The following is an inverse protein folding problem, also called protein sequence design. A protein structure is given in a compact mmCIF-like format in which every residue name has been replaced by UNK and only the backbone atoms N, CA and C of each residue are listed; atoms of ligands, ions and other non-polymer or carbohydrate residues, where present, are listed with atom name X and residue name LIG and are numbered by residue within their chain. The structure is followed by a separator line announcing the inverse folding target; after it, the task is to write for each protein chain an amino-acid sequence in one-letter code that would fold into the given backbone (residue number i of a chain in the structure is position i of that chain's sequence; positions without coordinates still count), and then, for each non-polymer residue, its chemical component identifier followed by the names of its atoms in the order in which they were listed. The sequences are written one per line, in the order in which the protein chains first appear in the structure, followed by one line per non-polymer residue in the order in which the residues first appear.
data_IF_187668903117
#
_entry.id   IF_187668903117
#
_cell.length_a   1.000
_cell.length_b   1.000
_cell.length_c   1.000
_cell.angle_alpha   90.00
_cell.angle_beta   90.00
_cell.angle_gamma   90.00
#
_symmetry.space_group_name_H-M   'P 1'
#
loop_
_entity.id
_entity.type
_entity.pdbx_description
1 polymer ?
#
# COMPACT_ATOMS: atom_id res chain seq x y z
N UNK A 1 -9.88 47.78 39.00
CA UNK A 1 -10.50 46.36 38.95
C UNK A 1 -9.77 46.00 36.96
N UNK A 2 -8.71 45.38 36.71
CA UNK A 2 -8.46 45.21 35.46
C UNK A 2 -8.73 43.45 35.25
N UNK A 3 -9.56 42.95 34.25
CA UNK A 3 -9.75 42.13 33.98
C UNK A 3 -8.74 41.77 32.98
N UNK A 4 -7.49 40.70 33.01
CA UNK A 4 -6.99 40.02 32.01
C UNK A 4 -7.77 39.08 31.70
N UNK A 5 -7.76 39.03 30.68
CA UNK A 5 -8.12 37.44 29.63
C UNK A 5 -7.04 37.05 29.03
N UNK A 6 -6.94 35.94 29.29
CA UNK A 6 -6.27 34.77 29.17
C UNK A 6 -6.81 33.98 27.86
N UNK A 7 -6.38 34.28 26.61
CA UNK A 7 -6.04 33.90 25.63
C UNK A 7 -5.34 32.36 25.52
N UNK A 8 -6.20 31.18 25.35
CA UNK A 8 -5.48 30.17 25.32
C UNK A 8 -4.76 29.72 23.86
N UNK A 9 -4.21 29.62 23.51
CA UNK A 9 -3.62 29.17 22.34
C UNK A 9 -3.38 27.73 22.53
N UNK A 10 -4.53 27.73 21.51
CA UNK A 10 -4.32 25.82 21.17
C UNK A 10 -3.59 25.93 20.63
N UNK A 11 -2.19 25.09 20.11
CA UNK A 11 -1.21 24.63 19.36
C UNK A 11 -1.93 23.14 18.80
N UNK A 12 -2.57 23.78 17.79
CA UNK A 12 -3.39 22.54 16.58
C UNK A 12 -1.39 22.01 15.98
N UNK A 13 -1.39 20.83 16.31
CA UNK A 13 -0.21 20.13 16.02
C UNK A 13 -0.49 19.62 13.93
N UNK A 14 -0.88 20.52 13.26
CA UNK A 14 -0.67 20.88 11.90
C UNK A 14 1.08 20.14 11.22
N UNK A 15 0.89 19.11 11.47
CA UNK A 15 1.81 18.47 10.26
C UNK A 15 2.09 19.35 9.28
N UNK A 16 2.89 20.38 8.78
CA UNK A 16 2.93 20.84 7.56
C UNK A 16 3.05 19.86 6.43
N UNK A 17 1.87 19.95 5.83
CA UNK A 17 2.19 19.05 4.27
C UNK A 17 2.64 20.49 3.19
N UNK A 18 4.05 20.25 3.16
CA UNK A 18 4.64 20.80 2.13
C UNK A 18 4.16 20.18 0.15
N UNK A 19 3.65 21.00 -0.25
CA UNK A 19 3.47 20.53 -1.68
C UNK A 19 4.61 20.33 -2.44
N UNK A 20 4.92 18.77 -2.18
CA UNK A 20 5.67 17.91 -3.38
C UNK A 20 5.65 18.61 -4.34
N UNK A 21 6.94 19.09 -5.27
CA UNK A 21 6.93 19.36 -6.57
C UNK A 21 6.48 18.07 -7.72
N UNK A 22 5.33 18.14 -7.64
CA UNK A 22 4.43 16.97 -8.62
C UNK A 22 3.62 16.67 -8.09
N UNK A 23 2.20 16.73 -7.82
CA UNK A 23 1.18 15.74 -7.77
C UNK A 23 1.11 14.53 -7.68
N UNK A 24 0.79 13.43 -7.26
CA UNK A 24 0.35 12.07 -8.00
C UNK A 24 -0.57 12.20 -9.44
N UNK A 25 0.29 11.57 -10.75
CA UNK A 25 -0.67 12.01 -12.12
C UNK A 25 -2.06 11.36 -11.33
N UNK A 26 -2.48 10.49 -10.48
CA UNK A 26 -3.86 9.82 -10.98
C UNK A 26 -4.91 10.91 -10.21
N UNK A 27 -3.87 11.93 -9.88
CA UNK A 27 -4.86 12.94 -9.04
C UNK A 27 -5.30 14.26 -9.28
N UNK A 28 -4.68 14.36 -10.64
CA UNK A 28 -4.58 15.44 -11.33
C UNK A 28 -5.47 16.53 -11.42
N UNK A 29 -7.14 15.36 -11.71
CA UNK A 29 -8.07 15.16 -12.65
C UNK A 29 -8.94 15.53 -11.07
N UNK A 30 -8.76 15.24 -9.97
CA UNK A 30 -9.49 15.13 -8.96
C UNK A 30 -10.86 14.30 -8.91
N UNK A 31 -10.91 13.43 -9.28
CA UNK A 31 -11.78 12.47 -10.11
C UNK A 31 -12.72 12.32 -8.54
N UNK A 32 -13.26 11.25 -8.21
CA UNK A 32 -13.95 10.67 -7.32
C UNK A 32 -12.35 9.28 -6.96
N UNK A 33 -12.33 8.94 -5.73
CA UNK A 33 -11.62 8.28 -5.10
C UNK A 33 -10.02 8.55 -5.29
N UNK A 34 -10.16 9.78 -6.01
CA UNK A 34 -8.52 10.49 -6.28
C UNK A 34 -8.89 12.33 -5.67
N UNK A 35 -10.00 12.66 -5.38
CA UNK A 35 -10.00 13.61 -4.95
C UNK A 35 -9.73 13.97 -3.40
N UNK A 36 -10.29 15.00 -2.26
CA UNK A 36 -10.24 15.30 -0.82
C UNK A 36 -11.47 14.35 0.01
N UNK A 37 -11.98 13.35 -0.69
CA UNK A 37 -13.13 12.81 0.08
C UNK A 37 -13.11 11.47 0.75
N UNK A 38 -11.31 10.82 0.71
CA UNK A 38 -11.18 9.71 1.35
C UNK A 38 -10.73 9.54 3.27
N UNK A 39 -10.68 8.54 3.97
CA UNK A 39 -10.57 8.53 5.45
C UNK A 39 -12.30 8.70 5.98
N UNK A 40 -12.11 7.93 6.95
CA UNK A 40 -13.61 7.72 8.00
C UNK A 40 -14.45 9.18 7.86
N UNK A 41 -13.84 10.39 8.03
CA UNK A 41 -14.55 11.69 7.52
C UNK A 41 -15.04 12.30 6.21
N UNK A 42 -14.61 11.27 5.48
CA UNK A 42 -14.38 11.49 4.48
C UNK A 42 -13.88 12.72 3.76
N UNK A 43 -12.91 13.44 4.49
CA UNK A 43 -12.50 14.84 4.08
C UNK A 43 -10.54 14.98 4.27
N UNK A 44 -10.23 13.75 3.64
CA UNK A 44 -8.35 13.58 3.38
C UNK A 44 -8.41 13.33 1.98
N UNK A 45 -7.38 14.17 1.45
CA UNK A 45 -6.75 14.02 0.28
C UNK A 45 -6.56 12.62 0.13
N UNK A 46 -7.03 11.91 -0.83
CA UNK A 46 -6.81 10.13 -0.96
C UNK A 46 -5.91 10.23 -1.86
N UNK A 47 -4.62 10.99 -2.30
CA UNK A 47 -3.40 11.22 -2.63
C UNK A 47 -2.92 11.83 -1.88
N UNK A 48 -3.20 11.99 -0.46
CA UNK A 48 -2.16 12.51 0.38
C UNK A 48 -0.74 11.21 0.66
N UNK A 49 0.36 11.91 1.02
CA UNK A 49 1.54 11.01 1.34
C UNK A 49 2.15 11.39 2.85
N UNK A 50 2.65 10.60 3.59
CA UNK A 50 3.07 11.71 4.40
C UNK A 50 4.85 11.22 4.51
N UNK A 51 5.82 11.78 5.15
CA UNK A 51 7.09 11.63 4.82
C UNK A 51 7.39 10.54 6.39
N UNK A 52 8.09 10.00 6.02
CA UNK A 52 8.74 8.81 7.09
C UNK A 52 10.19 8.78 6.95
N UNK A 53 10.49 9.75 8.16
CA UNK A 53 11.93 9.78 8.41
C UNK A 53 12.70 8.68 8.72
N UNK A 54 13.83 8.05 8.30
CA UNK A 54 14.53 7.15 8.13
C UNK A 54 15.27 6.92 9.31
N UNK A 55 15.46 5.34 9.69
CA UNK A 55 16.12 4.49 10.40
C UNK A 55 16.36 3.51 10.80
N UNK A 56 17.06 2.80 11.48
CA UNK A 56 17.34 1.35 11.68
C UNK A 56 16.27 0.57 12.89
N UNK A 57 16.08 -0.70 12.35
CA UNK A 57 14.83 -1.06 13.14
C UNK A 57 14.87 -2.97 12.76
N UNK A 58 14.75 -3.57 14.00
CA UNK A 58 14.09 -5.29 13.42
C UNK A 58 13.28 -5.24 12.81
N UNK A 59 13.53 -6.04 11.30
CA UNK A 59 12.26 -6.40 10.68
C UNK A 59 11.81 -7.95 11.33
N UNK A 60 10.04 -7.76 11.20
CA UNK A 60 9.38 -8.65 11.71
C UNK A 60 9.77 -8.99 13.52
N UNK A 61 10.03 -7.47 13.96
CA UNK A 61 10.74 -7.47 15.37
C UNK A 61 10.91 -8.44 15.62
N UNK A 62 12.39 -8.64 15.05
CA UNK A 62 13.47 -9.76 15.40
C UNK A 62 14.64 -9.71 15.28
N UNK A 63 15.87 -9.24 15.94
CA UNK A 63 16.66 -8.21 16.05
C UNK A 63 18.06 -9.50 14.91
N UNK A 64 17.42 -10.50 14.65
CA UNK A 64 18.64 -10.80 13.40
C UNK A 64 18.45 -10.37 11.78
N UNK A 65 17.51 -10.14 11.88
CA UNK A 65 17.00 -9.09 10.80
C UNK A 65 16.89 -7.24 10.71
N UNK A 66 17.90 -6.76 11.16
CA UNK A 66 17.83 -5.58 11.45
C UNK A 66 18.01 -4.71 9.91
N UNK A 67 17.40 -3.93 9.86
CA UNK A 67 17.56 -2.80 8.64
C UNK A 67 17.96 -1.27 8.80
N UNK A 68 18.45 -0.97 7.84
CA UNK A 68 17.91 0.39 7.83
C UNK A 68 17.59 1.12 6.73
N UNK A 69 16.53 2.08 6.95
CA UNK A 69 16.20 2.44 5.46
C UNK A 69 16.21 3.83 5.71
N UNK A 70 16.39 4.67 4.43
CA UNK A 70 16.31 6.49 4.11
C UNK A 70 15.06 6.75 4.09
N UNK A 71 14.74 8.22 4.80
CA UNK A 71 13.78 8.80 4.62
C UNK A 71 12.62 8.82 3.05
N UNK A 72 11.69 8.51 3.40
CA UNK A 72 10.74 8.38 1.85
C UNK A 72 9.71 8.94 2.30
N UNK A 73 8.23 9.25 1.50
CA UNK A 73 7.46 9.72 1.65
C UNK A 73 6.03 8.08 0.90
N UNK A 74 5.78 8.09 1.80
CA UNK A 74 4.63 7.06 1.45
C UNK A 74 2.91 7.20 1.38
N UNK A 75 2.35 6.63 0.78
CA UNK A 75 0.85 7.19 0.45
C UNK A 75 0.59 7.12 1.92
N UNK A 76 -0.85 7.76 2.15
CA UNK A 76 -1.49 7.27 3.83
C UNK A 76 -2.40 6.19 3.18
N UNK A 77 -2.93 5.99 2.19
CA UNK A 77 -4.12 4.91 1.74
C UNK A 77 -3.56 4.33 1.08
N UNK A 78 -3.93 2.71 0.55
CA UNK A 78 -3.82 2.20 -0.04
C UNK A 78 -4.34 2.82 -1.54
N UNK A 79 -4.12 2.59 -2.52
CA UNK A 79 -4.38 3.16 -4.04
C UNK A 79 -5.97 2.57 -3.98
N UNK A 80 -6.58 3.81 -4.58
CA UNK A 80 -8.21 3.28 -4.87
C UNK A 80 -8.68 3.06 -6.21
N UNK A 81 -9.91 2.55 -6.55
CA UNK A 81 -10.12 2.48 -7.62
C UNK A 81 -10.38 3.49 -8.62
N UNK A 82 -10.38 4.42 -8.30
CA UNK A 82 -10.73 5.77 -8.72
C UNK A 82 -9.57 6.15 -9.42
N UNK A 83 -8.42 6.48 -8.24
CA UNK A 83 -6.97 6.47 -8.66
C UNK A 83 -6.07 5.78 -9.65
N UNK A 84 -6.75 4.36 -9.59
CA UNK A 84 -6.19 3.25 -10.83
C UNK A 84 -7.39 3.24 -12.09
N UNK A 85 -8.03 3.91 -11.97
CA UNK A 85 -8.96 4.34 -13.11
C UNK A 85 -8.13 5.24 -14.24
N UNK A 86 -7.80 5.99 -13.45
CA UNK A 86 -6.69 7.18 -14.14
C UNK A 86 -5.56 7.12 -14.64
N UNK A 87 -5.20 5.74 -14.07
CA UNK A 87 -3.86 5.11 -14.93
C UNK A 87 -3.87 4.21 -16.14
N UNK A 88 -5.59 3.05 -15.90
CA UNK A 88 -5.99 2.48 -16.59
C UNK A 88 -6.75 3.78 -18.57
N UNK A 89 -7.00 5.15 -18.07
CA UNK A 89 -7.68 5.85 -18.93
C UNK A 89 -6.38 6.56 -19.56
N UNK A 90 -4.96 6.48 -18.77
CA UNK A 90 -3.98 6.85 -19.54
C UNK A 90 -3.51 6.02 -20.16
N UNK A 91 -3.66 4.77 -20.37
CA UNK A 91 -3.23 3.84 -21.62
C UNK A 91 -3.29 4.01 -22.88
N UNK A 92 -2.01 3.20 -23.56
CA UNK A 92 -1.01 2.56 -23.62
C UNK A 92 0.14 4.11 -23.05
N UNK A 93 0.04 5.47 -22.77
CA UNK A 93 1.13 6.46 -22.77
C UNK A 93 1.25 6.47 -21.18
N UNK A 94 0.85 5.51 -20.32
CA UNK A 94 0.81 5.04 -18.94
C UNK A 94 1.79 3.76 -18.83
N UNK A 95 2.21 3.04 -19.61
CA UNK A 95 3.07 1.92 -19.68
C UNK A 95 4.49 2.76 -19.00
N UNK A 96 5.42 1.97 -18.38
CA UNK A 96 6.62 2.50 -17.91
C UNK A 96 7.44 2.22 -18.85
N UNK A 97 8.65 2.74 -18.78
CA UNK A 97 9.64 2.94 -19.71
C UNK A 97 11.36 2.18 -18.78
N UNK A 98 11.76 1.49 -19.28
CA UNK A 98 13.50 0.74 -18.46
C UNK A 98 13.72 1.68 -17.29
N UNK A 99 13.69 1.09 -16.35
CA UNK A 99 14.44 2.01 -15.25
C UNK A 99 13.12 3.11 -14.54
N UNK A 100 11.86 3.05 -14.99
CA UNK A 100 11.02 3.89 -14.22
C UNK A 100 10.58 3.22 -12.77
N UNK A 101 10.49 3.44 -11.92
CA UNK A 101 9.67 3.26 -10.43
C UNK A 101 10.76 2.72 -9.76
N UNK A 102 12.16 3.27 -9.98
CA UNK A 102 13.65 2.35 -9.74
C UNK A 102 13.63 2.77 -8.51
N UNK A 103 14.32 2.63 -7.16
CA UNK A 103 14.92 2.84 -5.69
C UNK A 103 16.29 3.98 -6.11
N UNK A 104 16.27 4.89 -5.66
CA UNK A 104 17.26 5.72 -6.01
C UNK A 104 18.52 5.53 -5.96
N UNK A 105 18.86 4.31 -4.20
CA UNK A 105 19.69 3.72 -4.16
C UNK A 105 19.96 2.14 -4.44
N UNK A 106 19.16 2.09 -5.27
CA UNK A 106 19.11 0.46 -6.02
C UNK A 106 19.21 0.40 -7.35
N UNK A 107 20.96 0.58 -8.08
CA UNK A 107 20.49 0.45 -9.23
C UNK A 107 19.84 -1.01 -9.81
N UNK A 108 18.78 -0.53 -11.07
CA UNK A 108 18.41 -1.84 -11.91
C UNK A 108 16.87 -2.00 -11.18
N UNK A 109 16.37 -1.30 -9.75
CA UNK A 109 15.12 -2.10 -9.12
C UNK A 109 13.96 -1.34 -10.04
N UNK A 110 14.25 -0.66 -10.93
CA UNK A 110 12.99 -0.11 -12.05
C UNK A 110 12.67 -1.27 -12.85
N UNK A 111 11.53 -0.75 -13.99
CA UNK A 111 10.91 -1.27 -14.68
C UNK A 111 12.12 -2.58 -15.78
N UNK A 112 11.69 -3.33 -16.02
CA UNK A 112 12.27 -4.06 -16.91
C UNK A 112 11.83 -4.20 -18.11
N UNK A 113 12.08 -4.52 -19.54
CA UNK A 113 11.62 -4.84 -20.74
C UNK A 113 11.04 -5.74 -21.06
N UNK A 114 11.72 -6.91 -19.99
CA UNK A 114 11.31 -8.30 -20.22
C UNK A 114 10.18 -8.07 -19.54
N UNK A 115 9.32 -7.43 -18.72
CA UNK A 115 8.01 -7.21 -18.11
C UNK A 115 7.28 -6.63 -19.01
N UNK A 116 7.97 -6.46 -20.18
CA UNK A 116 6.40 -5.40 -20.98
C UNK A 116 5.42 -6.61 -21.64
N UNK A 117 5.79 -7.71 -21.44
CA UNK A 117 5.11 -9.08 -22.16
C UNK A 117 3.74 -8.83 -20.82
N UNK A 118 4.04 -8.64 -19.52
CA UNK A 118 3.19 -8.44 -18.40
C UNK A 118 1.81 -7.91 -18.57
N UNK A 119 2.14 -6.90 -18.58
CA UNK A 119 1.49 -5.41 -18.78
C UNK A 119 0.88 -5.41 -19.98
N UNK A 120 -0.88 -6.02 -19.42
CA UNK A 120 -1.39 -6.27 -20.18
C UNK A 120 -2.46 -4.90 -20.70
N UNK A 121 -3.30 -5.06 -21.73
CA UNK A 121 -4.28 -3.86 -22.28
C UNK A 121 -5.31 -3.36 -20.91
N UNK A 122 -5.99 -2.59 -21.23
CA UNK A 122 -6.89 -2.21 -20.83
C UNK A 122 -7.91 -2.81 -19.93
N UNK A 123 -8.54 -3.75 -21.65
CA UNK A 123 -9.46 -4.72 -21.04
C UNK A 123 -8.95 -6.12 -20.75
N UNK A 124 -8.08 -6.42 -20.67
CA UNK A 124 -7.58 -7.59 -20.30
C UNK A 124 -7.43 -7.13 -18.54
N UNK A 125 -7.04 -6.41 -18.52
CA UNK A 125 -6.88 -6.03 -16.91
C UNK A 125 -8.33 -5.60 -16.25
N UNK A 126 -9.09 -4.58 -16.92
CA UNK A 126 -10.31 -5.09 -16.54
C UNK A 126 -11.10 -6.30 -16.46
N UNK A 127 -11.49 -6.90 -17.41
CA UNK A 127 -11.60 -8.10 -17.27
C UNK A 127 -10.99 -9.11 -16.05
N UNK A 128 -9.56 -9.25 -15.37
CA UNK A 128 -8.94 -9.63 -14.81
C UNK A 128 -9.61 -9.36 -13.57
N UNK A 129 -9.53 -8.43 -13.13
CA UNK A 129 -10.37 -7.30 -11.97
C UNK A 129 -11.47 -7.53 -11.67
N UNK A 130 -12.51 -7.69 -12.89
CA UNK A 130 -13.41 -8.08 -12.70
C UNK A 130 -13.76 -9.81 -12.50
N UNK A 131 -13.05 -10.87 -12.96
CA UNK A 131 -12.90 -12.05 -12.88
C UNK A 131 -12.58 -12.75 -11.30
N UNK A 132 -12.01 -11.76 -10.42
CA UNK A 132 -11.05 -12.21 -9.42
C UNK A 132 -11.21 -12.57 -8.22
N UNK A 133 -13.08 -13.30 -8.03
CA UNK A 133 -13.26 -13.75 -6.92
C UNK A 133 -14.13 -15.54 -7.82
N UNK A 134 -13.22 -16.39 -6.59
CA UNK A 134 -13.41 -17.41 -7.29
C UNK A 134 -15.07 -17.85 -7.23
N UNK A 135 -15.43 -17.09 -6.14
CA UNK A 135 -17.13 -17.11 -5.44
C UNK A 135 -18.08 -15.84 -6.26
N UNK A 136 -17.63 -15.16 -6.83
CA UNK A 136 -17.93 -13.76 -7.90
C UNK A 136 -18.80 -12.65 -6.90
N UNK A 137 -18.07 -12.83 -5.44
CA UNK A 137 -19.49 -11.93 -4.26
C UNK A 137 -18.80 -10.93 -3.62
N UNK A 138 -17.13 -10.50 -4.53
CA UNK A 138 -16.48 -8.96 -4.00
C UNK A 138 -15.74 -8.64 -5.00
N UNK A 139 -16.75 -7.99 -5.82
CA UNK A 139 -16.02 -7.15 -7.01
C UNK A 139 -16.11 -5.67 -6.63
N UNK A 140 -15.25 -5.30 -6.38
CA UNK A 140 -15.02 -3.54 -6.31
C UNK A 140 -14.78 -2.85 -7.26
N UNK A 141 -14.18 -3.95 -8.59
CA UNK A 141 -14.22 -2.60 -10.25
C UNK A 141 -15.82 -2.86 -10.67
N UNK A 142 -15.68 -1.82 -11.44
CA UNK A 142 -16.95 -1.41 -12.42
C UNK A 142 -16.23 -0.71 -13.70
N UNK A 143 -16.94 -1.22 -14.30
CA UNK A 143 -16.28 -0.43 -15.99
C UNK A 143 -16.63 0.85 -16.14
N UNK A 144 -17.42 1.51 -15.60
CA UNK A 144 -18.13 2.89 -15.05
C UNK A 144 -17.89 3.30 -14.00
N UNK A 145 -17.06 4.41 -13.17
CA UNK A 145 -17.23 5.35 -12.24
C UNK A 145 -18.58 4.98 -11.24
N UNK A 146 -18.50 5.14 -9.38
CA UNK A 146 -19.57 4.87 -9.26
C UNK A 146 -19.54 4.88 -7.65
N UNK A 147 -20.29 4.31 -6.77
CA UNK A 147 -19.77 3.77 -5.23
C UNK A 147 -18.98 3.72 -4.52
N UNK A 148 -17.97 3.13 -5.47
CA UNK A 148 -16.93 2.20 -5.22
C UNK A 148 -14.96 2.73 -5.76
N UNK A 149 -15.60 4.01 -6.18
CA UNK A 149 -14.06 4.71 -6.37
C UNK A 149 -13.39 4.95 -4.96
N UNK A 150 -13.76 4.76 -4.15
CA UNK A 150 -13.08 5.09 -2.78
C UNK A 150 -12.54 3.75 -2.13
N UNK A 151 -13.02 2.71 -2.77
CA UNK A 151 -12.77 1.15 -2.23
C UNK A 151 -11.03 1.20 -2.55
N UNK A 152 -10.11 0.51 -1.82
CA UNK A 152 -8.59 -0.32 -2.52
C UNK A 152 -8.96 -0.79 -3.64
N UNK A 153 -8.22 -0.78 -4.28
CA UNK A 153 -8.07 -1.36 -5.91
C UNK A 153 -8.02 -3.00 -5.27
N UNK A 154 -8.19 -4.07 -6.47
CA UNK A 154 -7.64 -5.22 -6.08
C UNK A 154 -7.82 -5.97 -7.37
N UNK A 155 -7.33 -6.93 -7.60
CA UNK A 155 -7.25 -8.29 -8.82
C UNK A 155 -6.23 -7.42 -9.27
N UNK A 156 -4.95 -7.08 -9.15
CA UNK A 156 -3.97 -6.30 -9.81
C UNK A 156 -3.07 -7.67 -9.62
N UNK A 157 -1.94 -8.05 -10.73
CA UNK A 157 -1.14 -8.22 -10.93
C UNK A 157 0.06 -7.41 -10.34
N UNK A 158 1.15 -7.85 -9.67
CA UNK A 158 2.56 -7.00 -9.05
C UNK A 158 3.04 -6.21 -10.19
N UNK A 159 3.19 -6.33 -11.65
CA UNK A 159 3.23 -6.07 -12.90
C UNK A 159 2.47 -4.83 -13.12
N UNK A 160 1.44 -4.54 -12.74
CA UNK A 160 0.06 -3.77 -12.91
C UNK A 160 -0.17 -2.81 -11.55
N UNK A 161 0.41 -3.75 -10.48
CA UNK A 161 0.89 -2.13 -9.52
C UNK A 161 2.45 -1.52 -9.52
N UNK A 162 3.24 -2.26 -9.78
CA UNK A 162 3.98 -1.74 -10.47
C UNK A 162 4.25 -0.16 -11.18
N UNK A 163 3.79 -0.93 -12.57
CA UNK A 163 3.41 0.29 -13.45
C UNK A 163 2.76 1.37 -12.68
N UNK A 164 1.48 0.97 -11.93
CA UNK A 164 0.69 2.08 -11.58
C UNK A 164 1.52 3.14 -10.70
N UNK A 165 2.33 2.63 -10.12
CA UNK A 165 2.75 3.74 -8.43
C UNK A 165 4.35 4.15 -9.40
N UNK A 166 4.84 3.90 -10.64
CA UNK A 166 5.58 4.08 -11.41
C UNK A 166 5.64 5.05 -12.42
N UNK A 167 4.25 5.23 -12.77
CA UNK A 167 3.31 6.18 -13.76
C UNK A 167 2.91 7.43 -12.80
N UNK A 168 2.22 7.38 -11.90
CA UNK A 168 1.78 8.26 -10.73
C UNK A 168 3.27 8.74 -9.96
N UNK A 169 4.68 8.77 -10.43
CA UNK A 169 5.50 9.71 -10.17
C UNK A 169 6.31 9.19 -8.75
N UNK A 170 5.96 7.44 -8.64
CA UNK A 170 6.28 7.13 -7.46
C UNK A 170 7.00 5.68 -7.62
N UNK A 171 6.98 4.43 -6.83
CA UNK A 171 7.70 3.26 -6.98
C UNK A 171 6.68 2.42 -5.82
N UNK A 172 7.25 0.99 -6.09
CA UNK A 172 6.52 0.28 -4.55
C UNK A 172 7.39 0.30 -3.47
N UNK A 173 6.92 0.35 -2.65
CA UNK A 173 7.64 0.11 -0.93
C UNK A 173 8.61 -1.47 -1.18
N UNK A 174 9.70 -1.23 -0.75
CA UNK A 174 10.21 -2.50 -0.62
C UNK A 174 9.83 -3.33 0.47
N UNK A 175 10.17 -4.15 1.17
CA UNK A 175 9.30 -5.29 2.43
C UNK A 175 10.32 -4.23 3.57
N UNK A 176 10.97 -3.85 3.22
CA UNK A 176 11.81 -2.97 4.90
C UNK A 176 11.19 -1.64 4.84
N UNK A 177 10.89 -0.90 3.57
CA UNK A 177 10.38 0.23 4.17
C UNK A 177 8.97 0.50 4.50
N UNK A 178 7.69 -0.77 3.49
CA UNK A 178 6.51 -1.16 4.31
C UNK A 178 6.85 -1.78 5.62
N UNK A 179 7.36 -2.70 5.71
CA UNK A 179 7.24 -3.43 7.25
C UNK A 179 7.91 -2.38 8.31
N UNK A 180 9.08 -1.23 8.72
CA UNK A 180 9.43 -0.54 9.01
C UNK A 180 8.05 0.87 9.34
N UNK A 181 7.32 1.02 8.59
CA UNK A 181 6.34 1.68 8.87
C UNK A 181 4.94 0.94 9.64
N UNK A 182 4.91 -0.25 9.21
CA UNK A 182 4.08 -0.88 10.21
C UNK A 182 4.61 -1.15 11.50
N UNK A 183 5.98 -1.36 11.76
CA UNK A 183 6.47 -1.48 13.01
C UNK A 183 6.19 -0.06 13.78
N UNK A 184 6.18 0.78 13.01
CA UNK A 184 6.65 2.48 13.91
C UNK A 184 8.17 2.34 14.10
N UNK A 185 8.55 1.66 13.08
CA UNK A 185 10.39 2.14 13.26
C UNK A 185 10.91 1.76 14.80
N UNK A 186 11.69 1.94 15.65
CA UNK A 186 12.25 1.60 16.43
C UNK A 186 11.51 1.27 17.58
N UNK A 187 10.33 1.31 17.69
CA UNK A 187 9.47 1.15 18.38
C UNK A 187 8.56 -0.05 18.45
N UNK A 188 9.37 -0.76 17.64
CA UNK A 188 8.97 -2.41 17.14
C UNK A 188 7.27 -2.76 17.36
N UNK A 189 6.56 -2.09 17.15
CA UNK A 189 4.99 -2.09 17.49
C UNK A 189 4.61 -3.53 17.23
N UNK A 190 3.96 -4.44 18.08
CA UNK A 190 3.03 -5.25 17.48
C UNK A 190 1.83 -5.18 16.63
N UNK A 191 1.03 -3.92 15.77
CA UNK A 191 0.53 -3.75 15.29
C UNK A 191 0.35 -1.92 14.99
N UNK A 192 0.05 -1.34 14.07
CA UNK A 192 0.36 -0.75 13.25
C UNK A 192 0.00 1.04 14.22
N UNK A 193 -0.88 0.32 14.95
CA UNK A 193 -1.45 1.19 16.17
C UNK A 193 -0.89 1.89 17.33
N UNK A 194 0.14 0.34 17.55
CA UNK A 194 0.63 0.35 19.00
C UNK A 194 0.33 -1.39 19.33
N UNK A 195 -0.16 -1.43 20.54
CA UNK A 195 -0.21 -2.60 21.76
C UNK A 195 -1.55 -3.14 21.76
N UNK A 196 -2.11 -1.98 21.07
CA UNK A 196 -4.06 -2.36 21.80
C UNK A 196 -4.60 -3.32 20.71
N UNK A 197 -5.65 -4.41 21.49
CA UNK A 197 -6.26 -5.04 20.65
C UNK A 197 -6.76 -4.86 19.31
N UNK A 198 -6.66 -5.91 18.67
CA UNK A 198 -7.55 -5.26 17.18
C UNK A 198 -9.19 -5.17 17.65
N UNK A 199 -9.78 -4.32 16.46
CA UNK A 199 -10.95 -3.75 16.84
C UNK A 199 -11.42 -3.26 15.65
N UNK A 200 -12.85 -2.85 15.03
CA UNK A 200 -13.44 -2.83 13.85
C UNK A 200 -12.82 -1.11 14.00
N UNK A 201 -12.60 -0.72 14.71
CA UNK A 201 -12.12 0.66 14.45
C UNK A 201 -11.04 0.81 14.32
N UNK A 202 -9.52 -0.02 14.08
CA UNK A 202 -8.72 0.04 13.85
C UNK A 202 -7.84 -0.89 12.77
N UNK A 203 -8.65 -2.05 12.35
CA UNK A 203 -8.07 -2.72 11.29
C UNK A 203 -9.85 -3.31 10.62
N UNK A 204 -9.45 -3.23 9.18
CA UNK A 204 -10.53 -3.79 8.67
C UNK A 204 -10.41 -5.61 8.09
N UNK A 205 -10.86 -5.93 8.95
CA UNK A 205 -10.58 -7.49 9.05
C UNK A 205 -11.92 -8.37 9.58
N UNK A 206 -11.78 -9.54 9.62
CA UNK A 206 -13.23 -10.25 10.26
C UNK A 206 -13.12 -10.35 11.73
N UNK A 207 -14.08 -9.78 12.21
CA UNK A 207 -14.33 -9.52 13.56
C UNK A 207 -15.46 -10.82 13.94
N UNK A 208 -16.52 -11.20 13.08
CA UNK A 208 -17.33 -11.92 13.47
C UNK A 208 -17.62 -12.82 11.87
N UNK A 209 -18.55 -14.04 12.29
CA UNK A 209 -18.97 -14.88 11.12
C UNK A 209 -19.50 -14.52 9.59
N UNK A 210 -20.60 -13.62 10.91
CA UNK A 210 -21.77 -12.47 9.31
C UNK A 210 -20.59 -11.94 8.68
N UNK A 211 -19.50 -11.36 9.29
CA UNK A 211 -18.57 -10.37 8.56
C UNK A 211 -18.01 -11.22 6.85
N UNK A 212 -17.84 -12.11 7.53
CA UNK A 212 -16.94 -13.36 6.81
C UNK A 212 -17.92 -13.52 5.33
N UNK A 213 -19.39 -13.66 5.59
CA UNK A 213 -20.28 -13.87 4.66
C UNK A 213 -20.86 -12.92 3.83
N UNK A 214 -20.62 -11.54 4.19
CA UNK A 214 -20.89 -10.55 3.70
C UNK A 214 -19.72 -9.75 2.67
N UNK A 215 -18.49 -9.95 3.17
CA UNK A 215 -17.43 -9.63 2.53
C UNK A 215 -17.14 -8.20 2.08
N UNK A 216 -17.72 -7.19 2.50
CA UNK A 216 -17.50 -5.92 2.30
C UNK A 216 -16.07 -5.37 2.32
N UNK A 217 -15.43 -4.77 1.47
CA UNK A 217 -14.79 -4.25 1.46
C UNK A 217 -15.04 -2.49 1.85
N UNK A 218 -14.48 -1.73 2.63
CA UNK A 218 -14.42 -0.17 3.07
C UNK A 218 -14.00 0.11 2.44
N UNK A 219 -14.41 1.74 2.30
CA UNK A 219 -13.48 3.18 1.63
C UNK A 219 -12.05 3.16 2.65
N UNK A 220 -10.78 3.32 1.95
CA UNK A 220 -9.95 3.46 2.35
C UNK A 220 -9.95 4.53 3.85
N UNK A 221 -8.98 3.87 4.86
CA UNK A 221 -9.00 4.58 6.29
C UNK A 221 -10.45 5.01 6.89
N UNK A 222 -11.28 3.40 6.44
CA UNK A 222 -12.59 3.68 7.83
C UNK A 222 -12.42 3.07 8.71
N UNK A 223 -11.00 2.76 8.92
CA UNK A 223 -10.80 2.26 10.53
C UNK A 223 -9.94 3.65 11.25
N UNK A 224 -10.60 4.20 11.87
CA UNK A 224 -9.75 5.28 11.94
C UNK A 224 -8.86 5.60 13.13
N UNK A 225 -8.67 4.91 13.87
CA UNK A 225 -7.59 4.10 14.68
C UNK A 225 -6.74 3.54 14.85
N UNK A 226 -6.94 2.92 13.07
CA UNK A 226 -5.53 2.24 12.78
C UNK A 226 -4.92 2.36 12.06
N UNK A 227 -4.59 4.10 12.65
CA UNK A 227 -3.55 4.79 11.50
C UNK A 227 -1.89 4.25 12.51
N UNK A 228 -0.94 3.90 11.60
CA UNK A 228 0.72 4.20 12.01
C UNK A 228 0.72 4.86 12.78
N UNK A 229 2.72 5.20 12.93
CA UNK A 229 2.97 6.19 13.62
C UNK A 229 3.23 7.34 13.48
N UNK A 230 3.28 7.25 11.29
CA UNK A 230 3.10 8.48 10.78
C UNK A 230 1.65 8.69 9.77
N UNK A 231 0.92 8.23 10.70
CA UNK A 231 -0.82 8.54 10.33
C UNK A 231 -1.10 7.51 9.11
N UNK A 232 0.10 6.75 8.62
CA UNK A 232 -0.66 5.56 7.05
C UNK A 232 -1.77 4.48 7.82
N UNK A 233 -3.03 4.61 6.76
CA UNK A 233 -4.43 3.41 7.52
C UNK A 233 -4.07 2.34 6.65
N UNK A 234 -4.85 1.24 6.85
CA UNK A 234 -4.85 0.13 6.68
C UNK A 234 -4.01 -0.99 6.45
N UNK A 235 -2.99 -0.32 7.22
CA UNK A 235 -1.54 -1.40 7.16
C UNK A 235 -1.97 -2.82 7.85
N UNK A 236 -3.08 -2.52 8.42
CA UNK A 236 -4.07 -4.21 8.89
C UNK A 236 -5.19 -4.73 8.44
N UNK A 237 -5.50 -5.71 7.65
CA UNK A 237 -6.64 -6.05 6.40
C UNK A 237 -6.74 -4.85 5.61
N UNK A 238 -8.22 -5.06 4.88
CA UNK A 238 -8.29 -4.33 4.00
C UNK A 238 -7.86 -5.57 2.34
N UNK A 239 -6.95 -4.84 1.95
CA UNK A 239 -6.34 -5.36 0.94
C UNK A 239 -4.47 -6.05 1.29
N UNK A 240 -4.36 -6.83 0.50
CA UNK A 240 -2.88 -7.10 0.50
C UNK A 240 -2.27 -6.64 -0.56
N UNK A 241 -1.14 -6.10 0.00
CA UNK A 241 -0.19 -5.27 -0.44
C UNK A 241 1.15 -5.92 -1.17
N UNK A 242 1.59 -5.64 -2.42
CA UNK A 242 2.40 -5.69 -3.47
C UNK A 242 3.88 -5.42 -2.52
N UNK A 243 4.80 -5.72 -2.41
CA UNK A 243 5.95 -4.92 -2.31
C UNK A 243 7.04 -5.09 -3.45
N UNK A 244 8.46 -4.59 -3.55
CA UNK A 244 9.20 -4.42 -4.52
C UNK A 244 10.24 -5.61 -4.74
N UNK A 245 9.83 -6.28 -3.51
CA UNK A 245 10.50 -7.51 -3.05
C UNK A 245 10.28 -8.64 -3.99
N UNK A 246 10.86 -9.77 -4.28
CA UNK A 246 10.78 -11.20 -4.80
C UNK A 246 10.90 -12.10 -3.96
N UNK A 247 10.37 -13.08 -4.17
CA UNK A 247 10.39 -14.34 -3.82
C UNK A 247 11.23 -15.70 -4.15
N UNK A 248 12.50 -16.28 -3.53
CA UNK A 248 12.35 -17.33 -4.20
C UNK A 248 12.54 -19.42 -3.55
N UNK A 249 12.03 -18.68 -2.53
CA UNK A 249 11.21 -19.22 -1.27
C UNK A 249 10.17 -19.61 -0.49
N UNK A 250 9.13 -20.77 -0.51
CA UNK A 250 8.49 -21.00 0.80
C UNK A 250 8.29 -20.56 2.24
N UNK A 251 9.43 -19.80 2.54
CA UNK A 251 9.73 -19.81 4.09
C UNK A 251 9.88 -18.28 3.91
N UNK A 252 8.62 -17.92 4.88
CA UNK A 252 8.94 -16.98 5.29
C UNK A 252 10.44 -15.89 5.90
N UNK A 253 11.06 -16.37 6.19
CA UNK A 253 12.89 -16.07 6.79
C UNK A 253 13.83 -16.29 6.02
N UNK A 254 13.72 -17.21 4.79
CA UNK A 254 14.70 -17.40 3.73
C UNK A 254 14.86 -16.12 2.82
N UNK A 255 16.36 -15.73 2.78
CA UNK A 255 16.40 -15.06 1.87
C UNK A 255 16.03 -13.29 1.99
N UNK A 256 16.19 -13.15 3.73
CA UNK A 256 15.94 -11.47 4.11
C UNK A 256 17.60 -11.32 3.67
N UNK A 257 17.74 -9.99 3.25
CA UNK A 257 18.94 -9.39 3.10
C UNK A 257 19.49 -8.85 5.32
N UNK A 258 20.82 -9.70 5.33
CA UNK A 258 21.26 -9.64 6.21
C UNK A 258 22.99 -8.79 6.00
N UNK A 259 23.59 -8.12 6.09
CA UNK A 259 23.37 -6.77 6.64
C UNK A 259 21.86 -6.03 5.37
N UNK A 260 21.08 -5.11 5.81
CA UNK A 260 19.94 -4.50 5.44
C UNK A 260 20.41 -3.10 4.89
N UNK A 261 20.55 -2.27 4.41
CA UNK A 261 20.83 -0.78 4.02
C UNK A 261 19.92 -0.41 2.46
N UNK A 262 18.64 0.07 2.67
CA UNK A 262 18.09 0.52 1.58
C UNK A 262 17.96 -1.22 0.52
N UNK A 263 17.75 -2.22 1.22
CA UNK A 263 17.94 -3.06 0.25
C UNK A 263 15.99 -3.73 -0.26
N UNK A 264 16.66 -4.14 -1.63
CA UNK A 264 15.44 -5.84 -1.60
C UNK A 264 15.81 -6.37 -2.14
N UNK A 265 15.20 -7.83 -1.87
CA UNK A 265 15.44 -8.57 -2.71
C UNK A 265 14.72 -8.77 -4.39
N UNK A 266 15.63 -9.44 -5.05
CA UNK A 266 15.53 -9.81 -6.36
C UNK A 266 15.53 -10.46 -6.48
N UNK A 267 14.30 -11.18 -7.05
CA UNK A 267 13.46 -12.42 -7.79
C UNK A 267 14.22 -12.34 -8.96
N UNK A 268 15.30 -13.79 -8.86
CA UNK A 268 16.21 -14.05 -10.54
C UNK A 268 15.77 -15.02 -11.05
N UNK A 269 13.92 -15.53 -10.44
CA UNK A 269 13.05 -16.54 -11.31
C UNK A 269 11.96 -15.88 -11.86
N UNK A 270 12.13 -16.49 -13.42
CA UNK A 270 11.41 -15.86 -14.39
C UNK A 270 9.56 -16.25 -14.64
N UNK A 271 9.57 -16.69 -13.51
CA UNK A 271 8.35 -17.01 -12.74
C UNK A 271 7.82 -16.51 -11.98
N UNK A 272 8.38 -15.23 -11.84
CA UNK A 272 7.99 -13.93 -10.55
C UNK A 272 6.82 -14.41 -9.40
N UNK A 273 7.69 -14.82 -8.34
CA UNK A 273 7.40 -15.04 -7.44
C UNK A 273 7.73 -13.48 -6.45
N UNK A 274 6.14 -12.54 -5.90
CA UNK A 274 6.30 -11.60 -5.06
C UNK A 274 6.19 -11.55 -3.71
N UNK A 275 6.94 -10.43 -3.10
CA UNK A 275 6.37 -10.68 -1.98
C UNK A 275 4.88 -9.83 -1.42
N UNK A 276 3.94 -10.57 -0.80
CA UNK A 276 2.91 -9.17 0.25
C UNK A 276 2.68 -9.52 1.27
N UNK A 277 2.22 -8.00 1.67
CA UNK A 277 2.50 -7.30 3.04
C UNK A 277 0.77 -7.50 3.83
N UNK A 278 0.93 -7.16 4.82
CA UNK A 278 -0.85 -7.58 5.08
C UNK A 278 -1.41 -8.33 4.79
N UNK A 279 -2.76 -8.72 5.96
CA UNK A 279 -3.84 -9.59 5.38
C UNK A 279 -4.89 -8.99 5.08
N UNK A 280 -5.73 -9.95 4.05
CA UNK A 280 -7.20 -9.33 3.53
C UNK A 280 -7.70 -9.10 4.64
N UNK A 281 -9.42 -8.54 4.20
CA UNK A 281 -10.70 -8.44 5.15
C UNK A 281 -10.81 -9.47 5.12
N UNK A 282 -10.80 -10.54 4.78
CA UNK A 282 -11.14 -11.68 5.21
C UNK A 282 -11.12 -12.66 6.83
N UNK A 283 -9.36 -12.03 6.43
CA UNK A 283 -8.46 -12.72 7.68
C UNK A 283 -9.42 -12.49 9.38
N UNK A 284 -9.26 -12.92 9.83
CA UNK A 284 -9.29 -12.88 11.36
C UNK A 284 -8.78 -12.08 11.77
N UNK A 285 -8.62 -11.02 13.25
CA UNK A 285 -7.78 -10.39 14.28
C UNK A 285 -6.64 -10.91 14.61
N UNK A 286 -6.52 -11.93 14.46
CA UNK A 286 -4.95 -12.58 14.80
C UNK A 286 -4.10 -12.56 13.89
N UNK A 287 -4.75 -12.37 12.52
CA UNK A 287 -3.60 -11.58 11.73
C UNK A 287 -3.44 -10.36 11.75
N UNK A 288 -3.69 -9.30 12.47
CA UNK A 288 -3.58 -7.90 12.37
C UNK A 288 -1.77 -7.65 12.70
N UNK A 289 -0.99 -8.67 13.10
CA UNK A 289 0.04 -8.85 13.89
C UNK A 289 1.28 -8.31 12.18
N UNK A 290 1.76 -7.12 12.96
CA UNK A 290 2.63 -6.60 11.23
C UNK A 290 3.53 -7.43 10.98
N UNK A 291 4.58 -8.63 11.98
CA UNK A 291 5.33 -9.19 11.48
C UNK A 291 5.02 -10.08 10.26
N UNK A 292 4.37 -10.28 9.99
CA UNK A 292 3.46 -11.35 8.93
C UNK A 292 3.79 -11.27 7.70
N UNK A 293 4.45 -11.78 6.80
CA UNK A 293 4.63 -11.74 5.43
C UNK A 293 3.97 -13.07 4.73
N UNK A 294 3.85 -12.51 3.60
CA UNK A 294 2.95 -13.63 3.00
C UNK A 294 3.50 -13.63 1.39
N UNK A 295 3.95 -14.83 1.35
CA UNK A 295 5.07 -15.00 0.05
C UNK A 295 3.96 -15.88 -0.75
N UNK A 296 3.15 -15.43 -1.97
CA UNK A 296 1.99 -15.89 -2.97
C UNK A 296 3.01 -16.28 -4.27
N UNK A 297 3.05 -17.08 -4.15
CA UNK A 297 3.37 -17.99 -5.10
C UNK A 297 1.81 -17.87 -6.49
N UNK A 298 1.92 -17.27 -7.43
CA UNK A 298 1.32 -17.05 -8.47
C UNK A 298 1.98 -17.56 -9.62
N UNK A 299 1.40 -18.03 -10.43
CA UNK A 299 2.02 -18.29 -11.53
C UNK A 299 1.41 -17.16 -12.38
N UNK A 300 2.60 -16.45 -12.85
CA UNK A 300 2.39 -14.81 -13.92
C UNK A 300 1.40 -15.16 -14.40
N UNK A 301 0.76 -14.62 -14.60
CA UNK A 301 0.20 -13.16 -13.93
C UNK A 301 -0.63 -13.81 -12.94
N UNK A 302 -0.41 -14.02 -12.13
CA UNK A 302 -1.69 -14.39 -11.20
C UNK A 302 -2.30 -13.23 -10.32
N UNK A 303 -3.31 -13.57 -10.02
CA UNK A 303 -4.29 -12.21 -9.80
C UNK A 303 -5.25 -12.91 -8.21
N UNK A 304 -5.64 -12.21 -7.66
CA UNK A 304 -6.33 -12.31 -6.48
C UNK A 304 -7.38 -11.01 -6.15
N UNK A 305 -8.47 -10.95 -5.63
CA UNK A 305 -9.16 -9.99 -5.51
C UNK A 305 -8.69 -8.86 -4.59
N UNK A 306 -7.64 -10.04 -3.48
CA UNK A 306 -7.03 -9.60 -2.14
C UNK A 306 -5.59 -8.54 -1.99
N UNK A 307 -5.78 -8.47 -3.69
CA UNK A 307 -4.13 -7.91 -3.96
C UNK A 307 -4.43 -6.63 -4.51
N UNK A 308 -4.07 -5.77 -3.82
CA UNK A 308 -3.68 -4.60 -3.80
C UNK A 308 -2.27 -4.03 -4.29
N UNK A 309 -2.52 -2.05 -3.87
CA UNK A 309 -1.02 -1.34 -3.77
C UNK A 309 -1.28 -0.39 -2.61
N UNK A 310 -0.29 -0.02 -2.84
CA UNK A 310 0.26 1.33 -2.33
C UNK A 310 1.88 1.82 -2.57
N UNK A 311 1.67 3.03 -2.78
CA UNK A 311 3.36 3.63 -3.20
C UNK A 311 3.77 4.41 -2.25
N UNK A 312 5.11 4.47 -2.79
CA UNK A 312 6.36 5.56 -2.19
C UNK A 312 6.70 6.32 -3.31
N UNK A 313 7.03 7.44 -2.63
CA UNK A 313 7.84 8.36 -3.44
C UNK A 313 9.38 8.80 -2.74
N UNK A 314 10.34 8.80 -3.22
CA UNK A 314 11.80 9.13 -2.79
C UNK A 314 11.57 11.35 -2.56
N UNK A 315 12.37 11.25 -1.15
CA UNK A 315 12.75 12.70 -0.92
C UNK A 315 13.83 12.92 -1.82
N UNK A 316 13.58 14.28 -2.34
CA UNK A 316 14.34 14.59 -3.20
C UNK A 316 14.94 15.68 -2.21
#
# INVERSE_FOLDING_TARGET
MRRLWIVALLVACGGNVEPTSGAPRSCLNRTSGADASCGAGRNTDCCASVLVEGGTYNRLNDARYAATVTSFRMDIFQVTNGRFRAFLDALPSSRPKVGDGAHPKVPGSGWQAAWDKFLRTRKEIELGMAAGGADGKVLTWTGVPGANEYIPVGGLSWYEAFAFCAWDGGRLPTDAEWNYVAVGGSEQRKYPWGSEPPDPTRATLTFTPAFKETGHLTPVGSAPKGASRWGVFDMAGSRREFVRDGSATTTPDIGIPVPCTDCFRRDNTENGQWIQRNFHWVAGPEYANVGERLMLTYEEPGRSVADGVRCVRDVR
#
